data_IF_503333849291
#
_entry.id   IF_503333849291
#
_cell.length_a   1.000
_cell.length_b   1.000
_cell.length_c   1.000
_cell.angle_alpha   90.00
_cell.angle_beta   90.00
_cell.angle_gamma   90.00
#
_symmetry.space_group_name_H-M   'P 1'
#
loop_
_entity.id
_entity.type
_entity.pdbx_description
1 polymer ?
#
# COMPACT_ATOMS: atom_id res chain seq x y z
N UNK A 1 -3.08 -11.09 4.29
CA UNK A 1 -4.55 -11.97 4.37
C UNK A 1 -3.85 -13.24 5.17
N UNK A 2 -3.43 -13.97 4.40
CA UNK A 2 -2.96 -15.63 4.95
C UNK A 2 -2.59 -15.39 6.40
N UNK A 3 -0.96 -14.65 6.21
CA UNK A 3 -0.55 -14.70 8.06
C UNK A 3 -1.64 -13.75 8.91
N UNK A 4 -2.40 -13.43 8.44
CA UNK A 4 -3.76 -12.75 9.63
C UNK A 4 -4.66 -13.82 9.73
N UNK A 5 -5.23 -14.39 8.76
CA UNK A 5 -6.11 -15.70 9.33
C UNK A 5 -5.31 -16.83 10.02
N UNK A 6 -4.21 -16.90 9.84
CA UNK A 6 -3.50 -18.13 10.80
C UNK A 6 -3.47 -17.31 11.86
N UNK A 7 -3.04 -16.31 11.92
CA UNK A 7 -2.82 -15.10 13.72
C UNK A 7 -4.66 -15.33 14.24
N UNK A 8 -5.38 -14.82 13.68
CA UNK A 8 -6.58 -15.08 13.75
C UNK A 8 -7.09 -16.28 13.98
N UNK A 9 -7.04 -17.39 13.87
CA UNK A 9 -6.88 -18.55 13.69
C UNK A 9 -8.66 -18.66 12.98
N UNK A 10 -9.11 -17.77 12.17
CA UNK A 10 -10.25 -17.63 12.03
C UNK A 10 -10.41 -17.28 10.45
N UNK A 11 -11.52 -17.39 9.54
CA UNK A 11 -11.70 -17.23 8.15
C UNK A 11 -13.02 -16.26 7.91
N UNK A 12 -13.38 -15.88 9.45
CA UNK A 12 -14.38 -14.93 9.69
C UNK A 12 -13.66 -13.67 8.94
N UNK A 13 -14.73 -12.80 8.17
CA UNK A 13 -14.46 -11.47 7.38
C UNK A 13 -13.68 -10.61 8.35
N UNK A 14 -14.47 -10.17 9.37
CA UNK A 14 -14.63 -9.07 10.40
C UNK A 14 -13.34 -9.12 11.40
N UNK A 15 -13.31 -10.97 11.88
CA UNK A 15 -12.20 -10.85 12.55
C UNK A 15 -11.11 -10.86 11.99
N UNK A 16 -10.78 -11.46 10.90
CA UNK A 16 -9.61 -11.65 9.95
C UNK A 16 -9.44 -9.86 9.41
N UNK A 17 -10.32 -9.02 8.86
CA UNK A 17 -9.66 -7.54 8.98
C UNK A 17 -9.71 -6.99 10.08
N UNK A 18 -10.01 -7.51 10.80
CA UNK A 18 -9.55 -6.53 12.24
C UNK A 18 -8.16 -6.99 12.46
N UNK A 19 -7.78 -8.18 12.30
CA UNK A 19 -6.14 -8.62 12.83
C UNK A 19 -5.63 -7.77 11.89
N UNK A 20 -5.92 -7.79 10.15
CA UNK A 20 -4.95 -7.48 9.52
C UNK A 20 -4.75 -5.70 9.59
N UNK A 21 -5.57 -5.32 10.33
CA UNK A 21 -5.48 -3.63 10.78
C UNK A 21 -4.05 -3.38 11.70
N UNK A 22 -3.93 -4.32 12.75
CA UNK A 22 -3.31 -4.31 13.78
C UNK A 22 -1.71 -4.72 13.38
N UNK A 23 -1.75 -5.53 11.79
CA UNK A 23 -0.49 -5.83 11.97
C UNK A 23 0.31 -5.24 10.59
N UNK A 24 1.82 -5.25 10.69
CA UNK A 24 2.30 -4.43 9.40
C UNK A 24 2.05 -5.25 8.10
N UNK A 25 1.39 -4.95 7.15
CA UNK A 25 1.30 -5.59 5.93
C UNK A 25 2.29 -5.65 4.75
N UNK A 26 2.70 -6.87 4.09
CA UNK A 26 4.37 -6.55 3.38
C UNK A 26 3.56 -6.20 2.17
N UNK A 27 4.02 -5.07 1.38
CA UNK A 27 4.27 -4.56 0.33
C UNK A 27 5.61 -5.04 -0.74
N UNK A 28 5.23 -5.82 -1.20
CA UNK A 28 6.69 -5.93 -2.56
C UNK A 28 7.59 -6.10 -1.41
N UNK A 29 7.87 -6.98 -0.42
CA UNK A 29 9.35 -6.86 0.73
C UNK A 29 9.63 -5.47 1.67
N UNK A 30 8.75 -4.40 1.25
CA UNK A 30 8.24 -3.69 2.22
C UNK A 30 7.38 -2.94 3.35
N UNK A 31 7.69 -2.68 4.14
CA UNK A 31 6.16 -2.14 5.30
C UNK A 31 5.12 -1.26 4.39
N UNK A 32 3.80 -2.03 5.06
CA UNK A 32 3.06 -0.98 4.91
C UNK A 32 2.30 -0.93 6.36
N UNK A 33 0.90 -0.40 6.40
CA UNK A 33 -0.05 0.08 6.99
C UNK A 33 -1.69 -0.03 6.33
N UNK A 34 -2.51 -0.80 7.37
CA UNK A 34 -3.99 -0.94 6.65
C UNK A 34 -4.33 0.48 7.38
N UNK A 35 -5.01 1.31 7.07
CA UNK A 35 -6.05 2.88 7.31
C UNK A 35 -7.23 2.46 7.79
N UNK A 36 -7.76 3.14 8.62
CA UNK A 36 -8.60 2.67 9.03
C UNK A 36 -10.21 2.47 8.18
N UNK A 37 -9.87 3.30 7.00
CA UNK A 37 -10.92 3.30 5.96
C UNK A 37 -10.54 2.24 4.88
N UNK A 38 -10.17 0.99 5.37
CA UNK A 38 -9.24 0.05 4.83
C UNK A 38 -8.10 0.16 4.12
N UNK A 39 -7.12 1.32 3.57
CA UNK A 39 -6.54 1.40 2.55
C UNK A 39 -5.47 1.22 3.51
N UNK A 40 -4.58 0.58 2.53
CA UNK A 40 -3.48 0.35 2.56
C UNK A 40 -2.31 0.96 1.96
N UNK A 41 -1.46 2.09 3.17
CA UNK A 41 -0.65 2.93 3.09
C UNK A 41 0.85 2.50 3.09
N UNK A 42 1.77 2.67 1.79
CA UNK A 42 3.07 2.50 1.82
C UNK A 42 3.39 3.85 0.41
N UNK A 43 4.97 3.96 0.54
CA UNK A 43 5.49 4.85 -0.17
C UNK A 43 5.28 4.90 -1.59
N UNK A 44 4.98 6.17 -2.55
CA UNK A 44 5.02 6.00 -3.75
C UNK A 44 6.31 6.26 -4.47
N UNK A 45 6.99 5.94 -5.45
CA UNK A 45 7.92 6.22 -6.24
C UNK A 45 6.89 6.59 -7.07
N UNK A 46 7.92 7.95 -7.49
CA UNK A 46 7.75 8.69 -8.92
C UNK A 46 8.76 7.95 -9.82
N UNK A 47 8.22 7.95 -10.79
CA UNK A 47 8.73 7.13 -12.13
C UNK A 47 8.84 8.04 -13.56
N UNK A 48 9.85 8.56 -14.09
CA UNK A 48 10.08 9.02 -15.30
C UNK A 48 10.30 8.10 -16.30
N UNK A 49 9.29 7.99 -17.97
CA UNK A 49 9.33 7.57 -18.84
C UNK A 49 11.03 7.61 -19.43
N UNK A 50 11.92 6.62 -19.75
CA UNK A 50 13.40 6.86 -19.80
C UNK A 50 13.43 7.14 -21.63
N UNK A 51 14.09 8.01 -22.39
CA UNK A 51 14.42 8.24 -23.41
C UNK A 51 15.49 6.39 -23.89
N UNK A 52 14.91 6.61 -25.58
CA UNK A 52 15.31 5.03 -26.53
C UNK A 52 16.74 4.72 -25.61
N UNK A 53 17.54 5.89 -25.77
CA UNK A 53 18.97 5.74 -25.73
C UNK A 53 19.29 4.97 -24.11
N UNK A 54 18.34 5.25 -23.25
CA UNK A 54 18.67 5.17 -22.00
C UNK A 54 18.30 3.95 -21.26
N UNK A 55 17.21 3.25 -22.16
CA UNK A 55 16.43 1.67 -22.23
C UNK A 55 17.25 0.92 -22.49
N UNK A 56 17.60 -0.15 -21.55
CA UNK A 56 19.16 -1.20 -21.95
C UNK A 56 18.47 -2.87 -22.33
N UNK A 57 16.76 -2.58 -22.53
CA UNK A 57 16.12 -4.01 -23.14
C UNK A 57 14.46 -3.88 -22.67
N UNK A 58 14.42 -4.99 -22.63
CA UNK A 58 12.99 -5.00 -22.28
C UNK A 58 12.51 -4.97 -20.76
N UNK A 59 11.24 -4.65 -20.42
CA UNK A 59 10.76 -4.01 -18.93
C UNK A 59 12.01 -3.34 -18.57
N UNK A 60 12.92 -2.57 -19.13
CA UNK A 60 13.63 -1.51 -18.64
C UNK A 60 13.35 0.20 -19.09
N UNK A 61 12.16 0.21 -18.55
CA UNK A 61 11.24 1.67 -19.10
C UNK A 61 10.96 2.81 -18.37
N UNK A 62 11.73 3.26 -17.53
CA UNK A 62 11.62 3.74 -16.10
C UNK A 62 12.87 3.64 -15.43
N UNK A 63 12.78 5.53 -14.93
CA UNK A 63 13.71 5.82 -13.81
C UNK A 63 12.90 6.13 -12.58
N UNK A 64 13.47 5.67 -11.54
CA UNK A 64 12.89 6.42 -10.17
C UNK A 64 13.15 8.32 -10.20
N UNK A 65 12.50 8.71 -9.92
CA UNK A 65 12.81 10.45 -9.98
C UNK A 65 12.45 10.88 -8.48
N UNK A 66 12.08 10.25 -7.49
CA UNK A 66 11.39 10.57 -5.97
C UNK A 66 10.56 9.53 -5.45
N UNK A 67 10.62 10.08 -4.31
CA UNK A 67 9.37 9.24 -3.70
C UNK A 67 8.44 10.44 -2.56
N UNK A 68 7.16 9.97 -2.60
CA UNK A 68 6.04 10.28 -1.60
C UNK A 68 5.96 9.28 -0.24
N UNK A 69 5.60 10.74 0.55
CA UNK A 69 5.84 9.14 1.95
C UNK A 69 4.25 9.13 1.82
N UNK A 70 4.01 8.37 2.52
CA UNK A 70 2.60 7.12 2.58
C UNK A 70 1.38 8.21 3.54
N UNK A 71 1.62 9.23 3.98
CA UNK A 71 1.13 10.04 4.72
C UNK A 71 0.56 11.16 3.94
N UNK A 72 1.40 11.67 2.82
CA UNK A 72 1.07 12.29 1.49
C UNK A 72 0.44 11.91 0.40
N UNK A 73 0.80 10.67 -0.19
CA UNK A 73 0.84 9.98 -1.29
C UNK A 73 -0.91 9.61 -1.18
N UNK A 74 -1.52 9.62 0.01
CA UNK A 74 -2.87 8.95 -0.42
C UNK A 74 -3.43 9.98 0.04
N UNK A 75 -5.49 10.31 -0.26
CA UNK A 75 -6.17 11.12 -0.18
C UNK A 75 -6.14 11.23 1.31
N UNK A 76 -6.19 12.25 2.28
CA UNK A 76 -6.51 12.98 3.18
C UNK A 76 -7.91 11.72 3.96
N UNK A 77 -7.40 11.59 4.88
CA UNK A 77 -8.93 10.56 5.75
C UNK A 77 -9.97 11.04 6.22
N UNK A 78 -9.80 13.12 6.39
CA UNK A 78 -11.05 13.65 6.93
C UNK A 78 -11.75 14.29 5.38
N UNK A 79 -11.11 14.20 4.20
CA UNK A 79 -11.62 14.40 2.73
C UNK A 79 -12.13 13.38 1.85
N UNK A 80 -11.90 12.05 2.21
CA UNK A 80 -12.56 11.09 1.45
C UNK A 80 -13.97 10.76 1.87
N UNK A 81 -14.97 11.05 2.65
CA UNK A 81 -16.00 10.74 2.67
C UNK A 81 -16.56 9.69 3.41
N UNK A 82 -15.81 8.61 4.08
CA UNK A 82 -15.41 7.04 3.98
C UNK A 82 -16.66 6.94 5.20
N UNK A 83 -17.19 6.38 5.03
CA UNK A 83 -19.36 6.55 6.05
C UNK A 83 -17.85 5.26 7.42
N UNK A 84 -16.57 4.38 7.06
CA UNK A 84 -15.91 3.92 8.07
C UNK A 84 -15.41 5.16 8.91
N UNK A 85 -15.30 6.11 8.54
CA UNK A 85 -14.34 7.25 9.21
C UNK A 85 -15.45 8.13 9.97
N UNK A 86 -15.57 8.23 11.35
CA UNK A 86 -16.14 8.96 12.32
C UNK A 86 -15.88 10.09 13.06
#
# INVERSE_FOLDING_TARGET
>A
MVKAVKSADSVDADVVAAEMRKAAVDYFGNAGSIRVDGRVLYPITLYQVKSRNESKGAWDYYKAVGNVEADRAFHPLNEGGCYLVK
#
